data_IF_922328208719
#
_entry.id   IF_922328208719
#
_cell.length_a   1.000
_cell.length_b   1.000
_cell.length_c   1.000
_cell.angle_alpha   90.00
_cell.angle_beta   90.00
_cell.angle_gamma   90.00
#
_symmetry.space_group_name_H-M   'P 1'
#
loop_
_entity.id
_entity.type
_entity.pdbx_description
1 polymer ?
#
# COMPACT_ATOMS: atom_id res chain seq x y z
N UNK A 1 21.80 12.07 4.85
CA UNK A 1 21.15 10.84 4.93
C UNK A 1 19.77 11.00 4.44
N UNK A 2 19.43 10.10 3.29
CA UNK A 2 18.00 9.73 2.87
C UNK A 2 17.99 8.46 3.31
N UNK A 3 16.25 8.51 3.16
CA UNK A 3 15.88 7.48 3.60
C UNK A 3 14.36 6.90 2.65
N UNK A 4 14.57 5.63 2.03
CA UNK A 4 13.37 5.51 1.76
C UNK A 4 12.50 4.84 2.92
N UNK A 5 11.08 4.49 1.97
CA UNK A 5 10.38 3.78 2.84
C UNK A 5 9.46 3.15 2.02
N UNK A 6 9.43 1.50 2.28
CA UNK A 6 8.46 0.84 1.56
C UNK A 6 7.58 0.45 2.74
N UNK A 7 5.73 0.57 2.07
CA UNK A 7 4.52 -0.05 2.50
C UNK A 7 4.08 -0.55 1.67
N UNK A 8 4.00 -2.25 2.19
CA UNK A 8 3.26 -3.50 1.77
C UNK A 8 1.94 -3.23 1.47
N UNK A 9 1.67 -3.87 0.24
CA UNK A 9 -0.17 -3.95 0.78
C UNK A 9 -0.67 -4.60 1.63
N UNK A 10 -1.99 -4.91 1.98
CA UNK A 10 -2.59 -5.78 3.34
C UNK A 10 -3.50 -5.18 3.57
N UNK A 11 -4.79 -4.34 3.06
CA UNK A 11 -6.24 -3.16 3.14
C UNK A 11 -6.13 -3.22 4.28
N UNK A 12 -7.13 -3.52 5.22
CA UNK A 12 -7.02 -3.14 6.83
C UNK A 12 -6.10 -2.88 7.54
N UNK A 13 -5.00 -4.14 7.31
CA UNK A 13 -3.56 -4.47 8.12
C UNK A 13 -3.35 -2.76 7.96
N UNK A 14 -2.91 -2.36 6.90
CA UNK A 14 -2.82 -0.52 6.47
C UNK A 14 -2.97 0.22 7.76
N UNK A 15 -4.13 0.00 8.47
CA UNK A 15 -4.07 0.30 9.46
C UNK A 15 -2.81 0.94 10.94
N UNK A 16 -2.08 -0.30 10.95
CA UNK A 16 -0.68 -0.49 11.65
C UNK A 16 0.24 0.69 11.30
N UNK A 17 0.55 0.30 9.35
CA UNK A 17 1.21 1.52 8.67
C UNK A 17 0.94 2.98 9.44
N UNK A 18 0.17 3.15 9.04
CA UNK A 18 -0.76 4.38 9.18
C UNK A 18 -0.17 4.91 10.72
N UNK A 19 -0.42 4.05 11.74
CA UNK A 19 -0.03 4.20 13.05
C UNK A 19 1.41 4.64 13.43
N UNK A 20 2.16 3.86 13.00
CA UNK A 20 4.09 3.85 13.18
C UNK A 20 4.49 5.14 11.92
N UNK A 21 3.42 5.22 11.18
CA UNK A 21 3.72 7.02 10.24
C UNK A 21 3.52 8.43 10.57
N UNK A 22 2.55 7.84 11.49
CA UNK A 22 1.64 9.10 12.23
C UNK A 22 2.69 9.23 13.26
N UNK A 23 3.17 8.58 14.18
CA UNK A 23 4.37 8.13 15.68
C UNK A 23 5.42 8.73 15.20
N UNK A 24 6.03 8.67 13.71
CA UNK A 24 7.57 8.77 13.19
C UNK A 24 7.66 10.67 12.66
N UNK A 25 6.25 10.75 12.08
CA UNK A 25 5.71 11.86 11.82
C UNK A 25 5.82 13.14 12.79
N UNK A 26 5.34 12.51 13.92
CA UNK A 26 5.44 13.69 14.95
C UNK A 26 6.57 13.47 15.86
N UNK A 27 7.22 12.56 15.88
CA UNK A 27 8.59 12.43 16.27
C UNK A 27 10.01 13.35 15.29
N UNK A 28 9.20 13.90 14.11
CA UNK A 28 10.38 14.58 13.16
C UNK A 28 10.51 14.00 12.10
N UNK A 29 10.16 12.97 11.60
CA UNK A 29 10.44 11.98 10.24
C UNK A 29 9.56 12.38 9.43
N UNK A 30 9.00 13.77 9.39
CA UNK A 30 8.07 13.51 8.36
C UNK A 30 8.23 13.63 6.66
N UNK A 31 8.99 13.31 6.07
CA UNK A 31 9.38 12.74 4.65
C UNK A 31 10.37 11.83 4.42
N UNK A 32 10.12 11.32 3.63
CA UNK A 32 11.35 10.37 3.03
C UNK A 32 11.51 10.74 1.55
N UNK A 33 12.83 10.09 1.00
CA UNK A 33 13.41 10.67 -0.05
C UNK A 33 13.16 9.53 -1.39
N UNK A 34 12.43 8.62 -1.32
CA UNK A 34 11.98 7.56 -2.04
C UNK A 34 10.68 6.87 -0.75
N UNK A 35 9.99 6.35 -2.42
CA UNK A 35 8.85 5.67 -1.34
C UNK A 35 8.70 4.34 -2.40
N UNK A 36 8.41 2.94 -1.83
CA UNK A 36 8.01 1.96 -2.67
C UNK A 36 6.93 1.20 -1.87
N UNK A 37 5.39 1.68 -2.47
CA UNK A 37 3.97 1.42 -1.95
C UNK A 37 3.18 0.35 -3.19
N UNK A 38 2.66 -0.50 -1.90
CA UNK A 38 1.89 -1.19 -2.90
C UNK A 38 0.06 -1.21 -1.91
N UNK A 39 -1.05 -0.64 -3.04
CA UNK A 39 -2.29 -1.22 -3.06
C UNK A 39 -2.52 0.04 -1.52
N UNK A 40 -3.28 -0.65 -0.30
CA UNK A 40 -3.64 0.35 0.58
C UNK A 40 -2.06 0.83 1.01
N UNK A 41 -0.59 0.55 1.18
CA UNK A 41 0.07 0.86 1.87
C UNK A 41 0.45 2.47 0.67
N UNK A 42 0.33 2.12 -0.62
CA UNK A 42 0.52 3.47 -1.72
C UNK A 42 -1.08 4.71 -1.08
N UNK A 43 -2.15 4.61 -0.74
CA UNK A 43 -2.41 5.26 -0.14
C UNK A 43 -1.97 5.77 1.20
N UNK A 44 -1.95 5.14 2.11
CA UNK A 44 -1.14 5.56 3.11
C UNK A 44 0.38 6.36 2.74
N UNK A 45 0.57 5.71 1.82
CA UNK A 45 2.46 6.69 1.37
C UNK A 45 1.38 8.05 0.44
N UNK A 46 0.57 8.41 0.03
CA UNK A 46 -0.02 9.49 -0.72
C UNK A 46 -0.22 10.39 0.31
N UNK A 47 -1.16 9.85 1.55
CA UNK A 47 -1.66 11.22 2.53
C UNK A 47 -0.08 11.38 3.09
N UNK A 48 0.97 10.71 3.70
CA UNK A 48 2.13 11.35 3.79
C UNK A 48 3.25 11.74 3.19
N UNK A 49 3.01 11.60 1.61
CA UNK A 49 3.68 12.32 0.92
C UNK A 49 3.28 13.75 0.31
N UNK A 50 1.68 14.00 0.81
CA UNK A 50 0.90 15.08 0.40
C UNK A 50 0.53 16.04 1.76
N UNK A 51 1.23 15.60 2.63
CA UNK A 51 1.41 16.15 4.18
C UNK A 51 0.16 16.13 4.59
N UNK A 52 -0.80 15.46 4.33
CA UNK A 52 -2.01 15.00 4.84
C UNK A 52 -2.58 14.08 6.03
N UNK A 53 -1.20 14.09 7.09
CA UNK A 53 -1.30 12.74 7.80
C UNK A 53 -2.51 12.79 8.79
N UNK A 54 -3.16 14.04 9.07
CA UNK A 54 -4.64 14.25 10.00
C UNK A 54 -5.49 13.68 9.22
N UNK A 55 -5.65 13.75 7.95
CA UNK A 55 -6.39 12.94 7.19
C UNK A 55 -6.23 11.72 7.39
N UNK A 56 -5.23 10.93 6.85
CA UNK A 56 -4.62 10.18 6.93
C UNK A 56 -5.06 9.52 8.29
N UNK A 57 -4.81 9.74 9.59
CA UNK A 57 -5.43 9.22 10.67
C UNK A 57 -7.08 8.95 11.14
N UNK A 58 -7.86 10.28 10.29
CA UNK A 58 -9.04 10.09 10.05
C UNK A 58 -9.80 9.15 9.53
N UNK A 59 -8.62 8.98 8.36
CA UNK A 59 -9.48 7.73 7.41
C UNK A 59 -9.29 6.10 8.25
N UNK A 60 -8.53 6.14 8.88
CA UNK A 60 -8.35 4.91 10.18
C UNK A 60 -9.12 4.82 10.99
N UNK A 61 -9.65 5.92 12.06
CA UNK A 61 -9.95 6.07 13.24
C UNK A 61 -11.38 6.73 13.35
N UNK A 62 -12.17 7.59 12.39
CA UNK A 62 -12.72 8.24 12.48
C UNK A 62 -14.32 7.43 12.67
N UNK A 63 -14.43 6.02 12.64
CA UNK A 63 -15.35 5.03 12.23
C UNK A 63 -16.06 5.66 10.79
N UNK A 64 -15.84 6.46 9.91
CA UNK A 64 -16.14 6.44 8.72
C UNK A 64 -16.18 5.02 7.76
N UNK A 65 -15.28 4.31 8.12
CA UNK A 65 -15.02 3.43 6.97
C UNK A 65 -16.07 2.04 7.31
N UNK A 66 -16.26 1.74 6.29
CA UNK A 66 -17.29 0.54 6.01
C UNK A 66 -17.22 -0.54 7.27
N UNK A 67 -17.82 0.23 8.39
CA UNK A 67 -18.06 -1.31 9.57
C UNK A 67 -19.37 -2.01 9.22
N UNK A 68 -18.72 -3.32 9.01
CA UNK A 68 -19.67 -4.54 8.78
C UNK A 68 -20.46 -4.89 7.36
N UNK A 69 -19.98 -3.54 6.68
CA UNK A 69 -20.57 -3.54 5.31
C UNK A 69 -19.73 -4.76 3.99
N UNK A 70 -20.47 -5.57 3.47
CA UNK A 70 -20.23 -6.05 1.66
C UNK A 70 -19.19 -5.42 1.21
N UNK A 71 -18.18 -5.70 1.17
CA UNK A 71 -17.50 -4.57 0.19
C UNK A 71 -18.51 -5.15 -1.47
N UNK A 72 -18.69 -3.90 -2.44
CA UNK A 72 -18.73 -4.00 -3.41
C UNK A 72 -17.97 -4.20 -4.80
N UNK A 73 -18.90 -5.58 -5.55
CA UNK A 73 -17.43 -5.50 -6.84
C UNK A 73 -18.12 -5.38 -8.15
N UNK A 74 -17.26 -4.09 -8.96
CA UNK A 74 -17.17 -4.35 -10.50
C UNK A 74 -16.59 -5.03 -10.84
N UNK A 75 -16.98 -5.65 -12.12
CA UNK A 75 -15.73 -6.96 -13.03
C UNK A 75 -15.10 -7.47 -12.21
N UNK A 76 -15.48 -8.39 -11.29
CA UNK A 76 -14.57 -9.06 -9.87
C UNK A 76 -13.78 -8.83 -9.67
N UNK A 77 -13.75 -6.83 -9.22
CA UNK A 77 -12.90 -6.22 -8.96
C UNK A 77 -13.18 -4.80 -7.41
N UNK A 78 -12.94 -5.34 -6.25
CA UNK A 78 -13.57 -4.11 -5.03
C UNK A 78 -14.02 -2.88 -5.67
N UNK A 79 -14.81 -2.44 -4.87
CA UNK A 79 -14.97 -1.15 -5.52
C UNK A 79 -14.24 -0.40 -4.19
N UNK A 80 -13.16 0.08 -5.00
CA UNK A 80 -12.43 1.63 -3.79
C UNK A 80 -12.51 2.65 -4.29
N UNK A 81 -14.03 2.92 -5.23
CA UNK A 81 -13.98 4.27 -5.72
C UNK A 81 -14.05 5.64 -4.20
N UNK A 82 -15.02 5.19 -2.92
CA UNK A 82 -14.69 6.22 -2.56
C UNK A 82 -13.66 6.63 -1.74
N UNK A 83 -12.90 5.64 -1.27
CA UNK A 83 -11.22 5.72 -0.97
C UNK A 83 -10.43 6.71 -2.01
N UNK A 84 -10.32 6.22 -2.94
CA UNK A 84 -10.30 6.99 -4.42
C UNK A 84 -10.18 8.70 -4.56
N UNK A 85 -11.32 8.62 -3.98
CA UNK A 85 -12.29 10.20 -3.90
C UNK A 85 -12.00 10.71 -2.81
N UNK A 86 -11.42 10.26 -2.57
CA UNK A 86 -10.69 11.20 -1.01
C UNK A 86 -9.68 11.59 -1.28
N UNK A 87 -8.33 10.74 -2.05
CA UNK A 87 -7.30 11.26 -2.61
C UNK A 87 -7.38 12.14 -3.46
N UNK A 88 -8.45 12.40 -4.19
CA UNK A 88 -8.54 13.73 -5.47
C UNK A 88 -9.05 15.00 -4.71
N UNK A 89 -9.78 14.93 -3.50
CA UNK A 89 -9.68 16.21 -2.38
C UNK A 89 -8.23 16.67 -1.45
N UNK A 90 -7.32 15.55 -2.02
CA UNK A 90 -6.13 16.24 -1.12
C UNK A 90 -5.05 17.41 -1.92
N UNK A 91 -5.29 18.20 -0.93
CA UNK A 91 -4.05 19.73 -1.23
C UNK A 91 -2.52 18.93 -1.29
N UNK A 92 -1.89 19.10 -2.70
CA UNK A 92 -0.52 19.14 -2.72
C UNK A 92 0.16 19.74 -1.66
N UNK A 93 0.07 19.91 -0.30
CA UNK A 93 1.19 20.56 0.77
C UNK A 93 2.35 19.65 0.68
N UNK A 94 3.48 20.25 0.15
CA UNK A 94 4.31 20.75 0.52
C UNK A 94 5.19 19.35 0.01
N UNK A 95 4.79 19.15 -1.20
CA UNK A 95 5.54 17.93 -2.09
C UNK A 95 7.08 18.11 -2.12
N UNK A 96 7.98 17.16 -1.87
CA UNK A 96 9.48 17.45 -2.07
C UNK A 96 9.59 17.20 -3.71
N UNK A 97 9.96 18.19 -4.19
CA UNK A 97 10.33 18.36 -5.68
C UNK A 97 11.32 17.03 -5.93
N UNK A 98 12.13 16.68 -4.73
CA UNK A 98 13.31 15.46 -5.15
C UNK A 98 12.95 14.24 -4.49
N UNK A 99 11.61 13.50 -4.29
CA UNK A 99 11.35 12.79 -3.32
C UNK A 99 10.44 11.86 -4.92
N UNK A 100 10.93 10.66 -4.91
CA UNK A 100 10.50 9.57 -5.77
C UNK A 100 9.27 8.86 -5.33
N UNK A 101 8.11 8.75 -6.00
CA UNK A 101 7.27 8.04 -5.26
C UNK A 101 6.98 6.70 -6.50
N UNK A 102 7.07 5.42 -5.75
CA UNK A 102 7.33 4.20 -6.96
C UNK A 102 5.86 3.31 -6.20
N UNK A 103 5.01 3.35 -6.98
CA UNK A 103 3.65 2.33 -7.13
C UNK A 103 3.81 1.17 -8.19
N UNK A 104 3.49 0.06 -7.44
CA UNK A 104 3.35 -0.93 -8.41
C UNK A 104 1.93 -1.70 -8.84
N UNK A 105 1.68 -1.72 -10.29
CA UNK A 105 0.35 -2.75 -10.02
C UNK A 105 0.46 -3.82 -11.25
N UNK A 106 -0.44 -5.00 -11.37
CA UNK A 106 -0.58 -6.26 -12.00
C UNK A 106 -0.95 -5.45 -13.78
N UNK A 107 -0.26 -5.19 -14.33
CA UNK A 107 -0.94 -5.24 -15.47
C UNK A 107 -1.52 -6.27 -16.54
N UNK A 108 -2.96 -6.75 -17.09
CA UNK A 108 -3.27 -7.88 -17.71
C UNK A 108 -3.66 -7.86 -19.12
N UNK A 109 -2.93 -8.57 -20.04
CA UNK A 109 -2.66 -7.90 -21.67
C UNK A 109 -2.35 -9.12 -22.16
N UNK A 110 -3.88 -9.67 -23.40
CA UNK A 110 -3.33 -11.21 -23.88
C UNK A 110 -3.36 -12.41 -22.75
N UNK A 111 -4.04 -12.68 -22.02
CA UNK A 111 -3.79 -13.54 -20.92
C UNK A 111 -2.67 -13.66 -20.08
N UNK A 112 -2.05 -12.71 -20.10
CA UNK A 112 -0.57 -12.72 -19.31
C UNK A 112 -0.97 -11.62 -18.11
N UNK A 113 0.20 -11.50 -17.30
CA UNK A 113 -0.09 -10.86 -16.41
C UNK A 113 1.49 -10.32 -15.96
N UNK A 114 1.61 -8.78 -16.15
CA UNK A 114 3.16 -8.32 -15.95
C UNK A 114 3.36 -7.63 -15.15
N UNK A 115 3.87 -7.61 -13.83
CA UNK A 115 4.06 -6.36 -13.23
C UNK A 115 4.83 -4.39 -13.43
N UNK A 116 4.00 -3.47 -13.58
CA UNK A 116 4.80 -2.25 -13.75
C UNK A 116 4.77 -1.72 -12.34
N UNK A 117 5.81 -0.94 -12.54
CA UNK A 117 6.61 -0.23 -11.21
C UNK A 117 6.50 1.19 -12.38
N UNK A 118 5.93 2.05 -11.42
CA UNK A 118 5.65 3.29 -11.95
C UNK A 118 6.12 4.97 -10.64
N UNK A 119 7.30 5.57 -10.72
CA UNK A 119 7.74 6.30 -10.12
C UNK A 119 6.58 7.59 -11.05
N UNK A 120 5.64 7.93 -10.01
CA UNK A 120 3.94 9.07 -10.03
C UNK A 120 4.58 10.39 -9.46
N UNK A 121 5.56 10.71 -9.23
CA UNK A 121 6.29 11.98 -8.21
C UNK A 121 5.92 12.54 -9.49
N UNK A 122 6.31 12.17 -10.40
CA UNK A 122 6.56 12.90 -11.69
C UNK A 122 5.12 13.44 -12.46
N UNK A 123 4.22 13.17 -12.11
CA UNK A 123 2.85 12.83 -13.24
C UNK A 123 2.07 14.04 -11.88
N UNK A 124 1.06 14.69 -12.47
CA UNK A 124 0.06 15.38 -12.19
C UNK A 124 -0.91 14.69 -11.34
N UNK A 125 -1.52 15.63 -10.25
CA UNK A 125 -2.21 14.99 -9.36
C UNK A 125 -3.41 13.75 -9.83
N UNK A 126 -4.20 14.45 -10.82
CA UNK A 126 -5.07 12.90 -11.23
C UNK A 126 -4.33 11.96 -11.53
N UNK A 127 -3.12 11.93 -12.43
CA UNK A 127 -2.72 10.75 -12.92
C UNK A 127 -2.33 10.13 -11.37
N UNK A 128 -1.33 10.76 -10.50
CA UNK A 128 -1.30 10.26 -9.39
C UNK A 128 -2.03 9.42 -8.62
N UNK A 129 -3.47 9.65 -9.14
CA UNK A 129 -4.13 8.95 -8.24
C UNK A 129 -5.14 8.07 -9.12
N UNK A 130 -5.13 8.16 -10.16
CA UNK A 130 -5.15 6.61 -10.94
C UNK A 130 -4.35 6.04 -10.94
N UNK A 131 -2.97 5.82 -10.83
CA UNK A 131 -2.18 4.91 -10.75
C UNK A 131 -2.20 4.30 -9.20
N UNK A 132 -2.39 5.00 -8.41
CA UNK A 132 -2.77 4.57 -7.20
C UNK A 132 -3.92 3.96 -7.05
N UNK A 133 -5.18 3.85 -7.85
CA UNK A 133 -6.29 3.30 -8.17
C UNK A 133 -5.95 1.84 -8.62
N UNK A 134 -5.26 1.64 -9.97
CA UNK A 134 -4.92 0.37 -10.21
C UNK A 134 -3.93 -0.43 -8.96
N UNK A 135 -3.24 0.31 -8.71
CA UNK A 135 -2.59 -0.46 -7.38
C UNK A 135 -3.32 -1.68 -6.13
N UNK A 136 -4.60 -0.52 -6.27
CA UNK A 136 -5.69 -0.68 -5.69
C UNK A 136 -6.61 -1.57 -5.59
N UNK A 137 -6.70 -1.83 -6.50
CA UNK A 137 -7.87 -3.11 -7.91
C UNK A 137 -7.91 -4.13 -7.18
N UNK A 138 -7.96 -4.99 -6.44
CA UNK A 138 -7.96 -5.47 -5.65
C UNK A 138 -9.15 -6.93 -6.36
N UNK A 139 -8.37 -8.10 -6.70
CA UNK A 139 -9.87 -9.26 -7.27
C UNK A 139 -10.70 -9.82 -6.12
N UNK A 140 -11.83 -9.39 -6.30
CA UNK A 140 -12.96 -9.76 -5.31
C UNK A 140 -14.26 -10.31 -5.74
N UNK A 141 -14.88 -11.62 -5.72
CA UNK A 141 -15.80 -11.94 -6.09
C UNK A 141 -16.90 -11.72 -4.87
N UNK A 142 -18.43 -10.70 -5.17
CA UNK A 142 -19.35 -10.56 -4.43
C UNK A 142 -19.77 -11.60 -3.44
N UNK A 143 -19.72 -13.26 -4.34
CA UNK A 143 -20.20 -14.20 -3.14
C UNK A 143 -19.24 -14.89 -2.59
N UNK A 144 -18.35 -14.88 -3.29
CA UNK A 144 -17.09 -16.11 -2.90
C UNK A 144 -16.06 -15.18 -1.85
N UNK A 145 -16.25 -13.54 -2.13
CA UNK A 145 -14.58 -13.21 -1.34
C UNK A 145 -13.95 -12.85 -2.18
N UNK A 146 -12.54 -12.71 -1.33
CA UNK A 146 -11.54 -12.56 -2.25
C UNK A 146 -10.54 -13.98 -2.97
N UNK A 147 -10.21 -13.45 -3.81
CA UNK A 147 -9.42 -14.27 -4.71
C UNK A 147 -8.50 -14.84 -4.19
N UNK A 148 -7.66 -16.10 -4.59
CA UNK A 148 -6.26 -16.56 -4.34
C UNK A 148 -5.97 -15.79 -5.39
N UNK A 149 -3.97 -15.73 -5.12
CA UNK A 149 -3.14 -15.40 -6.12
C UNK A 149 -3.82 -16.72 -7.23
N UNK A 150 -3.53 -18.18 -7.32
CA UNK A 150 -3.58 -19.06 -8.17
C UNK A 150 -5.01 -19.09 -8.77
N UNK A 151 -5.91 -18.72 -8.52
CA UNK A 151 -7.48 -18.54 -8.82
C UNK A 151 -7.52 -17.35 -9.76
N UNK A 152 -6.88 -15.70 -9.72
CA UNK A 152 -6.47 -15.21 -10.06
C UNK A 152 -5.77 -15.42 -11.52
N UNK A 153 -4.26 -15.67 -11.40
CA UNK A 153 -3.46 -16.77 -12.87
C UNK A 153 -4.30 -17.22 -13.02
N UNK A 154 -5.41 -17.98 -12.73
CA UNK A 154 -6.38 -19.34 -13.91
C UNK A 154 -7.21 -18.26 -14.21
N UNK A 155 -8.13 -17.00 -13.55
CA UNK A 155 -8.87 -16.44 -14.42
C UNK A 155 -7.65 -15.43 -15.66
N UNK A 156 -7.04 -15.34 -15.03
CA UNK A 156 -5.97 -14.43 -16.40
C UNK A 156 -5.77 -15.18 -17.33
N UNK A 157 -5.55 -16.17 -17.15
CA UNK A 157 -5.39 -17.48 -18.55
C UNK A 157 -6.06 -17.65 -19.24
N UNK A 158 -7.50 -17.84 -18.60
CA UNK A 158 -8.71 -17.54 -18.86
C UNK A 158 -9.35 -16.16 -20.09
N UNK A 159 -8.71 -15.09 -19.66
CA UNK A 159 -8.51 -14.37 -19.89
C UNK A 159 -10.23 -13.63 -19.64
N UNK A 160 -10.24 -13.38 -18.44
CA UNK A 160 -11.15 -12.78 -17.72
C UNK A 160 -10.81 -11.34 -17.56
N UNK A 161 -9.70 -11.44 -16.82
CA UNK A 161 -8.83 -10.10 -16.60
C UNK A 161 -8.40 -9.21 -17.63
N UNK A 162 -8.93 -9.65 -18.64
CA UNK A 162 -8.09 -8.70 -20.30
C UNK A 162 -8.47 -7.43 -20.04
N UNK A 163 -7.23 -6.74 -20.46
CA UNK A 163 -7.54 -5.30 -20.61
C UNK A 163 -7.07 -4.39 -19.08
N UNK A 164 -7.29 -5.35 -17.90
CA UNK A 164 -7.26 -4.67 -16.40
C UNK A 164 -6.35 -4.58 -16.13
N UNK A 165 -5.63 -3.55 -15.06
CA UNK A 165 -5.08 -3.47 -14.18
C UNK A 165 -5.34 -3.67 -12.55
N UNK A 166 -4.49 -4.64 -11.67
CA UNK A 166 -4.69 -5.30 -10.85
C UNK A 166 -4.15 -4.76 -9.65
N UNK A 167 -4.45 -4.70 -8.38
CA UNK A 167 -3.83 -4.68 -7.32
C UNK A 167 -2.27 -5.48 -7.34
N UNK A 168 -1.48 -4.51 -6.67
CA UNK A 168 0.32 -4.24 -6.71
C UNK A 168 0.31 -5.95 -6.29
N UNK A 169 -0.39 -6.25 -5.13
CA UNK A 169 0.11 -7.40 -4.47
C UNK A 169 -0.37 -8.88 -5.22
N UNK A 170 -1.03 -8.67 -6.27
CA UNK A 170 -1.16 -9.76 -6.83
C UNK A 170 0.10 -10.36 -7.36
N UNK A 171 1.12 -9.24 -7.82
CA UNK A 171 2.31 -9.17 -8.76
C UNK A 171 3.66 -9.39 -7.44
N UNK A 172 3.44 -8.54 -6.57
CA UNK A 172 5.03 -8.00 -5.67
C UNK A 172 4.65 -7.62 -4.35
N UNK A 173 4.22 -7.92 -3.37
CA UNK A 173 3.19 -6.93 -2.28
C UNK A 173 4.15 -6.36 -1.69
N UNK A 174 6.23 -6.58 -1.73
CA UNK A 174 6.61 -5.75 -1.13
C UNK A 174 7.95 -5.90 -2.04
N UNK A 175 8.50 -5.02 -2.57
CA UNK A 175 9.31 -4.36 -3.30
C UNK A 175 10.71 -3.07 -2.98
N UNK A 176 11.77 -3.19 -2.89
CA UNK A 176 12.56 -2.22 -2.43
C UNK A 176 13.56 -2.06 -3.60
N UNK A 177 13.66 -2.62 -5.05
CA UNK A 177 14.61 -2.13 -5.32
C UNK A 177 15.17 -1.05 -6.13
N UNK A 178 13.48 0.00 -6.54
CA UNK A 178 13.41 1.43 -6.95
C UNK A 178 14.06 2.08 -5.44
N UNK A 179 14.01 1.87 -4.68
CA UNK A 179 14.91 2.59 -3.30
C UNK A 179 16.26 2.14 -2.94
N UNK A 180 16.76 0.93 -3.85
CA UNK A 180 18.12 0.05 -3.87
C UNK A 180 18.65 1.44 -5.63
N UNK A 181 17.81 1.26 -6.64
CA UNK A 181 17.98 2.23 -7.66
C UNK A 181 18.33 3.84 -7.14
N UNK A 182 17.41 4.37 -6.42
CA UNK A 182 17.78 6.25 -5.65
C UNK A 182 18.94 5.79 -5.01
N UNK A 183 19.90 4.49 -4.02
CA UNK A 183 20.41 4.47 -3.44
C UNK A 183 20.87 5.37 -2.22
N UNK A 184 19.41 5.43 -1.65
CA UNK A 184 18.69 6.05 -0.43
C UNK A 184 20.11 5.56 0.72
N UNK A 185 20.33 6.10 1.90
CA UNK A 185 21.03 5.74 2.88
C UNK A 185 20.68 4.25 3.82
N UNK A 186 19.62 4.98 3.97
CA UNK A 186 18.16 3.73 4.78
C UNK A 186 17.06 3.69 4.10
N UNK A 187 17.02 2.63 4.15
CA UNK A 187 15.33 1.53 3.82
C UNK A 187 14.43 1.50 5.12
N UNK A 188 13.14 2.07 5.44
CA UNK A 188 12.27 1.68 6.20
C UNK A 188 11.18 0.75 6.01
N UNK A 189 10.97 -0.29 6.70
CA UNK A 189 10.21 -1.01 6.00
C UNK A 189 8.63 -1.36 7.03
N UNK A 190 7.67 -1.08 6.46
CA UNK A 190 6.41 -0.90 7.65
C UNK A 190 5.90 -1.83 7.08
N UNK A 191 6.10 -3.18 7.38
CA UNK A 191 5.29 -4.38 7.03
C UNK A 191 3.99 -4.74 7.58
N UNK A 192 3.43 -5.23 7.05
CA UNK A 192 1.90 -5.37 7.77
C UNK A 192 1.78 -6.76 7.91
N UNK A 193 2.80 -7.48 8.33
CA UNK A 193 2.72 -9.07 8.62
C UNK A 193 3.91 -9.05 9.83
N UNK A 194 3.66 -9.93 10.55
CA UNK A 194 4.13 -10.40 11.87
C UNK A 194 5.49 -10.64 11.20
N UNK A 195 6.89 -10.95 11.97
CA UNK A 195 8.11 -11.53 11.78
C UNK A 195 8.25 -11.66 10.39
N UNK A 196 7.87 -10.04 9.28
CA UNK A 196 8.13 -10.20 8.42
C UNK A 196 10.29 -10.30 7.78
N UNK A 197 10.44 -10.69 7.06
CA UNK A 197 11.86 -10.93 6.31
C UNK A 197 11.84 -10.80 5.07
N UNK A 198 12.78 -10.16 4.43
CA UNK A 198 12.75 -9.95 3.32
C UNK A 198 13.64 -11.35 2.35
N UNK A 199 12.64 -11.47 1.20
CA UNK A 199 13.59 -12.55 0.72
C UNK A 199 14.91 -13.00 0.50
N UNK A 200 15.80 -13.23 0.37
CA UNK A 200 17.22 -13.93 0.63
C UNK A 200 17.76 -13.00 -0.71
N UNK A 201 16.86 -13.42 -1.60
CA UNK A 201 17.38 -12.66 -3.18
C UNK A 201 17.33 -11.12 -3.21
N UNK A 202 16.49 -10.56 -2.28
CA UNK A 202 16.83 -8.82 -2.31
C UNK A 202 17.64 -8.42 -1.27
N UNK A 203 18.10 -9.15 0.11
CA UNK A 203 19.09 -9.33 0.80
C UNK A 203 20.40 -9.14 0.20
N UNK A 204 20.38 -9.46 -0.40
CA UNK A 204 21.66 -10.04 -1.75
C UNK A 204 22.10 -8.70 -2.66
N UNK A 205 21.54 -7.52 -2.50
CA UNK A 205 21.40 -6.44 -3.16
C UNK A 205 21.41 -5.54 -1.59
N UNK A 206 21.47 -5.67 -1.09
CA UNK A 206 21.11 -4.59 0.16
C UNK A 206 21.92 -4.27 1.29
N UNK A 207 22.87 -4.09 1.92
CA UNK A 207 23.52 -4.35 2.85
C UNK A 207 22.30 -4.08 4.17
N UNK A 208 22.03 -5.34 5.01
CA UNK A 208 20.93 -5.65 5.97
C UNK A 208 21.41 -4.24 6.70
N UNK A 209 22.45 -3.77 7.42
CA UNK A 209 22.73 -2.25 8.36
C UNK A 209 22.03 -1.42 7.95
N UNK A 210 21.14 -1.38 6.32
CA UNK A 210 20.57 -0.29 6.04
C UNK A 210 19.13 -0.47 5.84
N UNK A 211 18.35 -1.46 6.35
CA UNK A 211 17.36 -2.26 6.11
C UNK A 211 16.91 -1.96 7.94
N UNK A 212 15.45 -1.60 7.87
CA UNK A 212 14.76 -1.30 9.43
C UNK A 212 13.78 -1.99 8.65
N UNK A 213 13.04 -2.37 10.24
CA UNK A 213 11.82 -3.60 9.76
C UNK A 213 10.55 -3.07 10.70
N UNK A 214 9.68 -2.54 10.83
CA UNK A 214 8.92 -2.55 11.49
C UNK A 214 7.54 -3.44 11.44
N UNK A 215 7.25 -4.15 12.47
CA UNK A 215 6.21 -5.59 11.83
C UNK A 215 5.41 -5.48 13.14
N UNK A 216 3.85 -5.92 12.88
CA UNK A 216 2.94 -5.97 13.79
C UNK A 216 3.75 -6.88 15.21
N UNK A 217 2.94 -6.87 16.42
CA UNK A 217 3.89 -7.94 17.37
C UNK A 217 2.85 -9.33 17.43
N UNK A 218 2.20 -9.13 16.46
CA UNK A 218 1.27 -10.50 16.52
C UNK A 218 0.95 -10.69 15.16
N UNK A 219 0.49 -12.10 14.85
CA UNK A 219 -0.13 -12.88 13.76
C UNK A 219 -1.21 -11.85 13.34
N UNK A 220 -1.83 -11.40 12.22
CA UNK A 220 -2.82 -10.73 11.86
C UNK A 220 -3.35 -11.34 10.95
N UNK A 221 -5.13 -12.30 10.84
CA UNK A 221 -5.41 -13.36 9.86
C UNK A 221 -5.40 -12.92 8.75
N UNK A 222 -5.49 -13.79 7.87
CA UNK A 222 -5.30 -13.36 6.25
C UNK A 222 -7.29 -13.08 6.02
N UNK A 223 -7.80 -13.62 6.74
CA UNK A 223 -9.23 -13.43 6.76
C UNK A 223 -9.30 -11.66 7.08
N UNK A 224 -8.91 -11.18 8.00
CA UNK A 224 -9.05 -9.94 8.16
C UNK A 224 -8.51 -8.56 7.44
N UNK A 225 -8.16 -8.96 6.01
CA UNK A 225 -7.93 -8.14 5.23
C UNK A 225 -8.67 -6.89 4.93
N UNK A 226 -10.22 -7.55 4.73
CA UNK A 226 -11.39 -6.65 4.80
C UNK A 226 -11.65 -6.27 6.06
N UNK A 227 -11.21 -6.27 7.14
CA UNK A 227 -11.94 -6.49 8.37
C UNK A 227 -11.91 -4.77 8.82
N UNK A 228 -12.40 -3.71 7.98
CA UNK A 228 -12.19 -2.11 8.02
C UNK A 228 -13.29 -1.75 9.31
N UNK A 229 -13.70 -2.75 10.42
CA UNK A 229 -14.34 -2.47 10.91
C UNK A 229 -13.65 -0.72 12.21
N UNK A 230 -14.05 -0.33 12.80
CA UNK A 230 -13.59 0.71 13.54
C UNK A 230 -12.78 0.35 14.99
N UNK A 231 -13.53 -0.84 15.68
CA UNK A 231 -12.46 -1.51 16.73
C UNK A 231 -11.17 -2.15 16.16
N UNK A 232 -10.98 -2.96 14.81
CA UNK A 232 -9.89 -3.14 14.77
C UNK A 232 -9.02 -2.48 13.86
N UNK A 233 -9.58 -1.58 12.98
CA UNK A 233 -8.75 -0.70 13.00
C UNK A 233 -7.77 0.25 13.39
N UNK A 234 -8.69 0.92 14.85
CA UNK A 234 -8.47 1.29 16.42
C UNK A 234 -7.11 0.74 16.47
N UNK A 235 -7.66 -0.47 16.75
CA UNK A 235 -6.29 -1.45 17.55
C UNK A 235 -4.72 -1.60 16.71
N UNK A 236 -5.40 -1.57 15.65
CA UNK A 236 -3.97 -1.99 15.08
C UNK A 236 -3.36 -0.47 14.69
N UNK A 237 -3.76 0.63 14.46
CA UNK A 237 -4.01 1.35 14.59
C UNK A 237 -2.49 2.18 15.74
N UNK A 238 -3.19 2.33 16.86
CA UNK A 238 -2.76 2.21 18.24
C UNK A 238 -1.12 1.45 18.45
N UNK A 239 -0.96 0.12 18.30
CA UNK A 239 0.20 -0.78 18.30
C UNK A 239 0.59 -0.12 17.43
N UNK A 240 0.39 0.54 16.59
CA UNK A 240 1.20 0.41 15.30
C UNK A 240 2.18 2.54 15.57
N UNK A 241 1.23 3.12 16.18
CA UNK A 241 1.46 3.91 16.95
C UNK A 241 2.51 3.94 17.74
N UNK A 242 2.82 3.07 19.23
CA UNK A 242 3.32 2.44 20.27
C UNK A 242 4.77 2.38 19.38
N UNK A 243 4.58 1.65 18.29
CA UNK A 243 6.37 1.11 17.92
C UNK A 243 6.72 2.03 17.13
N UNK A 244 6.37 3.45 16.02
CA UNK A 244 6.96 4.36 15.86
C UNK A 244 7.33 5.07 16.69
#
# INVERSE_FOLDING_TARGET
MTIGVCLPGGGAKGAFQAGVLESLYNRGLKRYDSYACTSIGAINGYYLYTGNVDKMKKMWISGENNAGKRFNSVDNIIDNSRDIKKLYELKDYKIRENSSFYINYLQVRNKSGKEIIVDISKLNHKDRVNYIKYSCALPYNQEKGLFSIQEVKQYIEKGKFDGFNLDGGMARNTYIDPLIEDNVDKVLIISTRHNFELPQKVMQKIDSNKVIIISPKAEIDNKDLLNFSPEFCSKLYKEGYEMG
#
